data_IF_503840562707
#
_entry.id   IF_503840562707
#
_cell.length_a   1.000
_cell.length_b   1.000
_cell.length_c   1.000
_cell.angle_alpha   90.00
_cell.angle_beta   90.00
_cell.angle_gamma   90.00
#
_symmetry.space_group_name_H-M   'P 1'
#
loop_
_entity.id
_entity.type
_entity.pdbx_description
1 polymer ?
#
# COMPACT_ATOMS: atom_id res chain seq x y z
N UNK A 1 -65.12 -9.12 21.24
CA UNK A 1 -64.27 -7.43 21.21
C UNK A 1 -63.04 -7.87 20.22
N UNK A 2 -62.77 -8.31 19.01
CA UNK A 2 -62.14 -8.87 18.38
C UNK A 2 -60.86 -7.63 17.84
N UNK A 3 -59.50 -7.30 18.22
CA UNK A 3 -58.88 -6.59 17.64
C UNK A 3 -58.64 -6.68 16.19
N UNK A 4 -58.72 -5.76 15.36
CA UNK A 4 -58.08 -5.82 13.81
C UNK A 4 -56.17 -6.26 13.40
N UNK A 5 -56.62 -7.33 13.00
CA UNK A 5 -55.64 -7.53 12.05
C UNK A 5 -54.56 -7.48 11.36
N UNK A 6 -52.79 -7.06 11.83
CA UNK A 6 -52.14 -6.41 11.13
C UNK A 6 -52.03 -7.01 9.64
N UNK A 7 -51.50 -5.88 8.77
CA UNK A 7 -51.59 -6.34 7.16
C UNK A 7 -49.83 -7.10 7.32
N UNK A 8 -50.05 -7.85 6.55
CA UNK A 8 -48.77 -8.86 6.03
C UNK A 8 -48.01 -8.06 5.07
N UNK A 9 -46.46 -7.91 5.19
CA UNK A 9 -46.12 -7.61 4.39
C UNK A 9 -45.64 -8.80 2.68
N UNK A 10 -45.65 -8.15 1.64
CA UNK A 10 -45.73 -8.45 0.27
C UNK A 10 -44.62 -9.57 0.33
N UNK A 11 -44.44 -10.31 -0.83
CA UNK A 11 -42.74 -10.92 -0.71
C UNK A 11 -42.69 -10.34 -1.87
N UNK A 12 -41.10 -9.70 -1.24
CA UNK A 12 -40.00 -9.26 -2.13
C UNK A 12 -39.45 -9.66 -3.60
N UNK A 13 -39.77 -8.89 -4.41
CA UNK A 13 -39.46 -9.34 -5.72
C UNK A 13 -38.00 -9.39 -5.43
N UNK A 14 -38.04 -10.08 -7.31
CA UNK A 14 -36.23 -10.96 -7.90
C UNK A 14 -35.66 -9.55 -7.42
N UNK A 15 -34.32 -9.96 -6.91
CA UNK A 15 -32.89 -9.37 -6.84
C UNK A 15 -32.73 -9.62 -8.21
N UNK A 16 -32.44 -8.12 -8.68
CA UNK A 16 -31.88 -8.35 -10.15
C UNK A 16 -30.20 -8.10 -9.94
N UNK A 17 -29.92 -9.23 -9.53
CA UNK A 17 -28.01 -9.57 -9.55
C UNK A 17 -27.65 -9.58 -10.88
N UNK A 18 -26.92 -8.76 -11.38
CA UNK A 18 -25.89 -9.36 -12.51
C UNK A 18 -25.18 -10.60 -12.55
N UNK A 19 -25.36 -11.14 -13.84
CA UNK A 19 -24.77 -13.03 -13.11
C UNK A 19 -23.18 -12.69 -12.88
N UNK A 20 -22.78 -13.31 -11.88
CA UNK A 20 -21.21 -13.49 -11.57
C UNK A 20 -20.61 -13.67 -12.97
N UNK A 21 -19.58 -12.98 -12.71
CA UNK A 21 -18.36 -13.18 -14.07
C UNK A 21 -17.90 -14.40 -14.22
N UNK A 22 -17.58 -15.39 -14.85
CA UNK A 22 -17.04 -16.70 -14.68
C UNK A 22 -15.98 -16.44 -14.14
N UNK A 23 -15.16 -17.17 -13.31
CA UNK A 23 -13.70 -16.78 -13.40
C UNK A 23 -12.91 -17.30 -14.52
N UNK A 24 -12.14 -16.30 -14.96
CA UNK A 24 -11.08 -16.58 -15.72
C UNK A 24 -10.36 -17.93 -15.66
N UNK A 25 -10.57 -18.70 -15.97
CA UNK A 25 -9.34 -20.27 -16.38
C UNK A 25 -8.56 -19.96 -17.10
N UNK A 26 -8.03 -19.05 -16.83
CA UNK A 26 -6.31 -19.37 -17.08
C UNK A 26 -5.66 -20.39 -16.72
N UNK A 27 -4.59 -21.33 -17.16
CA UNK A 27 -3.99 -21.92 -16.60
C UNK A 27 -3.10 -21.35 -15.88
N UNK A 28 -3.00 -21.24 -14.50
CA UNK A 28 -1.94 -20.90 -13.66
C UNK A 28 -0.39 -21.22 -14.41
N UNK A 29 0.08 -21.23 -15.17
CA UNK A 29 1.37 -21.31 -15.53
C UNK A 29 2.67 -20.41 -14.44
N UNK A 30 2.66 -21.15 -13.46
CA UNK A 30 3.87 -20.41 -12.74
C UNK A 30 5.27 -20.42 -13.65
N UNK A 31 5.68 -19.19 -13.27
CA UNK A 31 6.70 -18.73 -14.03
C UNK A 31 7.53 -19.84 -13.84
N UNK A 32 7.79 -20.35 -14.89
CA UNK A 32 9.16 -21.27 -15.14
C UNK A 32 10.83 -20.52 -14.79
N UNK A 33 10.94 -19.51 -13.82
CA UNK A 33 12.16 -19.32 -14.04
C UNK A 33 13.04 -20.42 -13.06
N UNK A 34 14.39 -20.64 -13.15
CA UNK A 34 15.22 -21.50 -12.83
C UNK A 34 15.27 -20.59 -11.45
N UNK A 35 15.75 -21.61 -10.63
CA UNK A 35 16.09 -20.49 -9.25
C UNK A 35 18.14 -20.64 -9.47
N UNK A 36 18.13 -19.54 -9.48
CA UNK A 36 19.43 -18.68 -10.35
C UNK A 36 19.47 -17.79 -11.36
N UNK A 37 18.18 -17.25 -11.86
CA UNK A 37 18.13 -16.14 -12.72
C UNK A 37 17.61 -14.73 -11.99
N UNK A 38 18.27 -14.00 -11.34
CA UNK A 38 18.26 -12.58 -11.22
C UNK A 38 18.68 -11.88 -12.26
N UNK A 39 17.74 -11.05 -12.89
CA UNK A 39 18.73 -10.13 -14.26
C UNK A 39 19.64 -9.90 -13.97
N UNK A 40 20.82 -9.82 -14.40
CA UNK A 40 22.11 -9.67 -14.63
C UNK A 40 22.15 -8.64 -14.68
N UNK A 41 20.96 -7.73 -15.18
CA UNK A 41 20.93 -5.74 -15.47
C UNK A 41 20.04 -5.03 -14.96
N UNK A 42 19.82 -5.33 -13.56
CA UNK A 42 19.25 -4.72 -12.65
C UNK A 42 19.92 -2.92 -12.92
N UNK A 43 19.28 -2.21 -13.14
CA UNK A 43 20.36 -0.73 -13.18
C UNK A 43 20.57 -0.16 -12.03
N UNK A 44 21.74 -0.25 -11.93
CA UNK A 44 22.65 0.27 -10.98
C UNK A 44 21.67 1.77 -10.67
N UNK A 45 20.72 1.51 -9.25
CA UNK A 45 20.45 3.19 -9.13
C UNK A 45 21.17 4.06 -8.03
N UNK A 46 21.15 5.12 -7.84
CA UNK A 46 22.26 5.91 -7.23
C UNK A 46 21.90 5.76 -5.90
N UNK A 47 23.20 5.80 -5.15
CA UNK A 47 22.74 5.50 -3.21
C UNK A 47 21.90 6.11 -2.89
N UNK A 48 20.65 5.38 -2.31
CA UNK A 48 19.23 6.23 -1.67
C UNK A 48 18.68 6.76 -2.83
N UNK A 49 18.18 6.40 -4.03
CA UNK A 49 17.37 6.11 -5.20
C UNK A 49 16.01 4.95 -4.33
N UNK A 50 14.94 5.39 -4.70
CA UNK A 50 14.01 4.70 -4.42
C UNK A 50 13.64 3.88 -3.13
N UNK A 51 13.89 4.70 -2.33
CA UNK A 51 13.24 4.60 -0.53
C UNK A 51 11.91 5.55 -1.14
N UNK A 52 11.63 6.34 -1.33
CA UNK A 52 10.58 7.01 -1.31
C UNK A 52 9.73 7.43 -2.67
N UNK A 53 8.47 6.85 -2.59
CA UNK A 53 7.46 7.04 -4.22
C UNK A 53 7.29 8.64 -3.76
N UNK A 54 6.92 9.11 -2.68
CA UNK A 54 6.39 10.62 -2.28
C UNK A 54 7.12 11.24 -1.24
N UNK A 55 7.82 12.33 -1.66
CA UNK A 55 7.90 13.20 -0.56
C UNK A 55 6.75 13.91 -0.21
N UNK A 56 6.80 14.35 1.01
CA UNK A 56 6.19 15.24 1.63
C UNK A 56 5.74 16.09 3.17
N UNK A 57 5.45 16.49 3.57
CA UNK A 57 5.18 17.32 4.80
C UNK A 57 3.80 17.16 5.35
N UNK A 58 3.21 16.14 6.33
CA UNK A 58 2.53 16.68 6.90
C UNK A 58 2.43 16.98 7.86
N UNK A 59 1.93 18.05 8.92
CA UNK A 59 1.97 18.79 9.94
C UNK A 59 1.33 17.54 11.42
N UNK A 60 2.08 17.12 12.08
CA UNK A 60 1.30 16.98 13.40
C UNK A 60 -0.17 17.62 13.60
N UNK A 61 -1.49 16.83 14.39
CA UNK A 61 -2.36 17.44 14.54
C UNK A 61 -2.22 17.77 16.25
N UNK A 62 -2.09 16.97 16.71
CA UNK A 62 -1.92 17.18 18.43
C UNK A 62 -0.34 17.30 18.59
N UNK A 63 -0.11 17.17 20.28
CA UNK A 63 1.13 16.80 20.59
C UNK A 63 1.31 15.43 21.25
N UNK A 64 2.10 15.61 21.83
CA UNK A 64 2.63 14.13 22.70
C UNK A 64 3.47 13.18 22.71
N UNK A 65 3.71 11.78 23.09
CA UNK A 65 4.99 11.19 22.90
C UNK A 65 5.62 10.81 22.14
N UNK A 66 5.46 11.36 20.67
CA UNK A 66 5.74 11.46 19.20
C UNK A 66 5.92 12.74 18.77
N UNK A 67 6.00 14.02 19.65
CA UNK A 67 6.72 15.17 19.70
C UNK A 67 7.65 15.46 18.91
N UNK A 68 8.08 16.04 17.65
CA UNK A 68 9.93 16.20 16.97
C UNK A 68 10.35 14.89 16.49
N UNK A 69 9.23 13.85 16.46
CA UNK A 69 9.55 12.42 15.55
C UNK A 69 9.23 12.92 14.14
N UNK A 70 9.60 12.32 13.27
CA UNK A 70 9.44 11.76 11.77
C UNK A 70 9.16 10.64 11.47
N UNK A 71 7.85 10.63 10.80
CA UNK A 71 7.75 9.01 10.34
C UNK A 71 7.70 9.10 8.60
N UNK A 72 8.34 7.73 7.94
CA UNK A 72 7.48 7.18 6.43
C UNK A 72 6.51 6.83 6.84
N UNK A 73 5.42 6.69 5.68
CA UNK A 73 4.11 5.67 5.59
C UNK A 73 4.23 5.09 4.15
N UNK A 74 3.99 3.49 4.66
CA UNK A 74 4.47 2.62 3.33
C UNK A 74 3.12 2.94 2.22
N UNK A 75 3.53 2.99 0.86
CA UNK A 75 2.46 3.59 0.13
C UNK A 75 1.16 2.78 -0.72
N UNK A 76 1.05 1.91 0.23
CA UNK A 76 -0.49 1.05 0.58
C UNK A 76 -1.40 1.77 1.74
N UNK A 77 -1.27 2.52 2.67
CA UNK A 77 -1.69 3.35 3.23
C UNK A 77 -2.00 4.53 3.29
N UNK A 78 -2.96 4.94 3.19
CA UNK A 78 -3.09 6.28 3.24
C UNK A 78 -3.12 7.13 3.72
N UNK A 79 -2.62 8.69 3.13
CA UNK A 79 -2.50 10.22 3.69
C UNK A 79 -2.96 10.98 3.32
N UNK A 80 -3.90 11.62 3.66
CA UNK A 80 -4.75 12.55 3.16
C UNK A 80 -3.69 13.92 2.65
N UNK A 81 -3.76 14.11 1.09
CA UNK A 81 -2.99 15.24 0.92
C UNK A 81 -1.55 14.39 0.08
N UNK A 82 -1.40 13.25 0.12
CA UNK A 82 -1.04 11.94 -0.61
C UNK A 82 -1.13 11.18 -1.30
N UNK A 83 -0.93 10.65 -2.82
CA UNK A 83 -1.21 9.85 -3.35
C UNK A 83 -1.25 8.63 -2.74
N UNK A 84 -2.02 7.52 -2.83
CA UNK A 84 -1.69 5.90 -2.43
C UNK A 84 -1.38 5.35 -3.88
N UNK A 85 -0.72 4.78 -4.37
CA UNK A 85 -0.25 4.04 -5.21
C UNK A 85 0.05 2.36 -4.99
N UNK A 86 0.20 2.18 -4.03
CA UNK A 86 0.67 0.64 -3.78
C UNK A 86 1.75 -0.07 -5.01
N UNK A 87 3.28 1.37 -5.13
CA UNK A 87 3.98 1.44 -6.15
C UNK A 87 3.28 0.29 -7.76
N UNK A 88 2.26 1.34 -7.95
CA UNK A 88 1.52 1.09 -8.79
C UNK A 88 1.47 2.36 -9.71
N UNK A 89 1.58 2.88 -10.56
CA UNK A 89 1.46 4.54 -11.19
C UNK A 89 0.00 4.58 -11.84
N UNK A 90 -0.46 3.47 -12.40
CA UNK A 90 -1.43 3.54 -12.95
C UNK A 90 -2.67 2.90 -11.85
N UNK A 91 -2.62 2.90 -11.06
CA UNK A 91 -3.83 2.53 -9.80
C UNK A 91 -3.95 3.68 -8.73
N UNK A 92 -2.99 4.87 -8.84
CA UNK A 92 -2.89 5.87 -8.11
C UNK A 92 -4.18 6.85 -8.19
N UNK A 93 -4.29 6.88 -6.57
CA UNK A 93 -5.68 7.90 -6.26
C UNK A 93 -5.34 8.93 -5.34
N UNK A 94 -5.87 9.58 -5.10
CA UNK A 94 -6.24 10.45 -3.82
C UNK A 94 -6.99 10.26 -2.80
N UNK A 95 -6.37 9.97 -1.51
CA UNK A 95 -7.45 9.35 -0.16
C UNK A 95 -8.39 10.62 0.18
N UNK A 96 -9.21 10.61 0.39
CA UNK A 96 -9.98 12.21 0.81
C UNK A 96 -9.46 12.08 2.67
N UNK A 97 -9.62 11.05 3.06
CA UNK A 97 -8.99 10.86 4.72
C UNK A 97 -7.44 9.57 4.85
N UNK A 98 -6.98 10.08 5.58
CA UNK A 98 -5.68 9.31 6.00
C UNK A 98 -6.37 8.17 6.92
N UNK A 99 -5.40 7.13 6.95
CA UNK A 99 -5.83 5.88 7.65
C UNK A 99 -5.81 5.88 9.13
N UNK A 100 -6.36 5.24 9.81
CA UNK A 100 -5.80 5.58 11.77
C UNK A 100 -5.08 5.38 12.18
N UNK A 101 -4.16 4.79 11.85
CA UNK A 101 -2.94 4.57 12.30
C UNK A 101 -2.24 5.69 11.80
N UNK A 102 -2.19 6.39 10.91
CA UNK A 102 -1.24 7.54 10.45
C UNK A 102 -2.56 8.66 11.44
N UNK A 103 -3.14 9.07 11.67
CA UNK A 103 -4.30 10.14 12.20
C UNK A 103 -3.47 9.72 13.72
N UNK A 104 -3.49 8.61 14.40
CA UNK A 104 -2.95 8.51 16.15
C UNK A 104 -1.59 8.68 15.42
N UNK A 105 -0.81 8.94 14.69
CA UNK A 105 0.57 9.16 15.08
C UNK A 105 0.67 10.62 14.82
N UNK A 106 -0.16 11.46 14.30
CA UNK A 106 -0.12 12.68 13.57
C UNK A 106 -1.02 13.09 14.80
N UNK A 107 -1.63 12.95 15.75
CA UNK A 107 -1.99 13.33 17.56
C UNK A 107 -1.30 13.11 18.14
N UNK A 108 -0.43 12.48 17.86
CA UNK A 108 0.54 11.79 18.84
C UNK A 108 1.93 13.09 19.10
N UNK A 109 1.80 13.75 18.23
CA UNK A 109 2.68 14.63 17.71
C UNK A 109 3.82 14.17 16.92
N UNK A 110 3.85 13.56 15.85
CA UNK A 110 4.62 13.22 15.14
C UNK A 110 4.33 13.67 13.70
N UNK A 111 5.58 13.91 12.76
CA UNK A 111 5.32 14.69 11.07
C UNK A 111 5.27 13.22 10.51
N UNK A 112 4.57 13.54 9.40
CA UNK A 112 4.96 12.32 8.15
C UNK A 112 5.24 12.93 7.24
N UNK A 113 6.63 12.53 6.68
CA UNK A 113 7.60 13.31 5.60
C UNK A 113 7.91 11.97 4.62
N UNK A 114 6.79 11.51 4.11
CA UNK A 114 6.39 11.15 2.97
C UNK A 114 5.98 9.42 2.43
N UNK A 115 5.54 9.16 1.68
CA UNK A 115 5.29 7.77 1.19
C UNK A 115 6.32 7.11 0.84
N UNK A 116 6.70 5.83 1.44
CA UNK A 116 7.57 4.80 1.09
C UNK A 116 7.46 3.54 0.19
N UNK A 117 8.40 3.35 -0.40
CA UNK A 117 8.54 2.82 -1.25
C UNK A 117 8.20 1.09 -1.08
N UNK A 118 7.27 0.19 -2.12
CA UNK A 118 7.38 -1.07 -1.64
C UNK A 118 7.18 -2.10 -2.84
N UNK A 119 7.29 -3.60 -2.68
CA UNK A 119 6.90 -4.46 -3.61
C UNK A 119 5.30 -4.05 -4.38
N UNK A 120 5.02 -4.13 -5.86
CA UNK A 120 3.84 -3.76 -5.97
C UNK A 120 2.90 -4.55 -5.76
N UNK A 121 1.57 -3.41 -5.10
CA UNK A 121 0.48 -4.49 -4.34
C UNK A 121 0.81 -5.67 -3.29
N UNK A 122 2.01 -5.22 -2.41
CA UNK A 122 2.73 -5.66 -1.46
C UNK A 122 2.81 -6.60 -1.92
N UNK A 123 3.18 -7.56 -2.99
CA UNK A 123 3.16 -9.18 -3.55
C UNK A 123 4.52 -8.91 -3.66
N UNK A 124 5.32 -9.68 -2.54
CA UNK A 124 6.63 -9.66 -2.34
C UNK A 124 7.55 -9.82 -0.92
N UNK A 125 8.60 -10.98 -0.94
CA UNK A 125 9.88 -10.64 0.35
C UNK A 125 10.90 -9.74 0.04
N UNK A 126 11.26 -9.43 -1.03
CA UNK A 126 12.41 -8.88 -1.33
C UNK A 126 12.72 -7.42 -1.83
N UNK A 127 11.38 -6.82 -2.00
CA UNK A 127 11.61 -5.52 -2.15
C UNK A 127 12.50 -4.96 -3.34
N UNK A 128 12.58 -6.32 -4.43
CA UNK A 128 13.06 -5.53 -5.73
C UNK A 128 11.68 -5.16 -7.25
N UNK A 129 10.88 -5.60 -6.67
CA UNK A 129 9.19 -5.55 -7.59
C UNK A 129 8.42 -4.44 -7.45
N UNK A 130 9.34 -3.23 -7.62
CA UNK A 130 9.03 -2.29 -7.77
C UNK A 130 9.33 -1.27 -9.18
N UNK A 131 8.03 -0.57 -10.09
CA UNK A 131 9.03 0.23 -10.98
C UNK A 131 9.41 1.47 -10.79
N UNK A 132 9.60 1.77 -9.17
CA UNK A 132 10.51 3.09 -9.04
C UNK A 132 11.74 2.16 -8.46
N UNK A 133 12.48 1.08 -9.01
CA UNK A 133 13.40 0.84 -8.23
C UNK A 133 12.98 -0.01 -6.70
N UNK A 134 14.49 -0.49 -6.57
CA UNK A 134 14.45 -1.24 -5.54
C UNK A 134 15.32 0.02 -4.44
N UNK A 135 14.93 0.00 -3.19
CA UNK A 135 15.74 0.63 -1.87
C UNK A 135 17.26 -0.53 -1.96
N UNK A 136 18.12 0.49 -1.53
CA UNK A 136 19.82 0.09 -1.55
C UNK A 136 19.63 -0.83 -0.17
N UNK A 137 20.04 -1.88 -0.31
CA UNK A 137 19.77 -2.34 1.63
C UNK A 137 21.24 -1.67 2.53
N UNK A 138 21.08 -1.15 3.66
CA UNK A 138 22.18 -0.02 4.02
C UNK A 138 23.02 -1.10 4.63
N UNK A 139 22.91 -2.01 5.31
CA UNK A 139 23.94 -3.16 5.28
C UNK A 139 24.66 -3.73 4.49
N UNK A 140 24.13 -3.90 3.41
CA UNK A 140 25.23 -4.61 2.39
C UNK A 140 24.61 -3.82 1.03
N UNK A 141 24.95 -2.82 -0.13
CA UNK A 141 24.42 -3.00 -1.21
C UNK A 141 24.29 -4.05 -1.73
N UNK A 142 24.86 -5.31 -2.29
CA UNK A 142 24.66 -6.34 -2.67
C UNK A 142 23.42 -7.39 -2.48
N UNK A 143 23.09 -7.19 -1.14
CA UNK A 143 21.81 -7.99 -0.83
C UNK A 143 20.33 -7.16 -1.23
N UNK A 144 19.46 -7.86 -1.05
CA UNK A 144 17.88 -7.27 -1.40
C UNK A 144 17.58 -6.70 0.01
N UNK A 145 16.94 -5.41 0.25
CA UNK A 145 16.26 -4.40 1.14
C UNK A 145 15.46 -5.54 1.72
N UNK A 146 14.82 -6.21 0.95
CA UNK A 146 13.56 -7.30 2.01
C UNK A 146 12.61 -6.58 1.46
N UNK A 147 10.95 -7.26 1.60
CA UNK A 147 9.93 -6.58 1.10
C UNK A 147 8.87 -7.51 1.94
N UNK A 148 7.62 -6.94 1.72
CA UNK A 148 7.24 -5.73 0.55
C UNK A 148 7.09 -4.72 0.94
N UNK A 149 7.39 -4.56 2.51
CA UNK A 149 8.17 -2.95 2.91
C UNK A 149 9.15 -2.44 2.98
N UNK A 150 10.06 -2.14 1.40
CA UNK A 150 11.42 -1.96 1.09
C UNK A 150 11.66 -0.83 1.96
N UNK A 151 11.43 0.80 1.36
CA UNK A 151 11.46 1.89 2.03
C UNK A 151 11.18 1.78 2.85
N UNK A 152 10.00 1.52 3.72
CA UNK A 152 10.08 1.45 4.61
C UNK A 152 11.14 0.89 6.09
N UNK A 153 11.81 -0.13 5.64
CA UNK A 153 12.95 -0.90 6.58
C UNK A 153 14.19 -0.51 5.80
N UNK A 154 14.33 0.56 5.07
CA UNK A 154 15.56 1.08 4.37
C UNK A 154 15.79 2.83 5.17
N UNK A 155 14.18 3.29 5.30
CA UNK A 155 14.56 4.80 5.83
C UNK A 155 14.98 4.91 7.25
#
# INVERSE_FOLDING_TARGET
MTGPAEPLDPPGGPSDHPPGRAPDDAPDRAPTHAPGDAPDDAPRHAPGGAVWIHRGDVAPTGGGALAGRTFGVKDNIDVAGMPTTAACPAFAFAPERSADVVDRLLGAGARCVGKTNMDQFATGLVGVRSPHGAPTNPLDPTLVPGGSSSGSAVA
#
